data_IF_410749740248
#
_entry.id   IF_410749740248
#
_cell.length_a   1.000
_cell.length_b   1.000
_cell.length_c   1.000
_cell.angle_alpha   90.00
_cell.angle_beta   90.00
_cell.angle_gamma   90.00
#
_symmetry.space_group_name_H-M   'P 1'
#
loop_
_entity.id
_entity.type
_entity.pdbx_description
1 polymer ?
#
# COMPACT_ATOMS: atom_id res chain seq x y z
N UNK A 1 2.63 7.41 13.42
CA UNK A 1 3.15 7.54 12.00
C UNK A 1 3.10 8.78 11.41
N UNK A 2 2.08 9.54 12.49
CA UNK A 2 2.50 11.56 11.59
C UNK A 2 3.72 11.52 12.57
N UNK A 3 4.24 12.42 11.97
CA UNK A 3 5.59 13.04 11.95
C UNK A 3 6.65 11.72 12.32
N UNK A 4 6.36 10.85 11.31
CA UNK A 4 7.48 9.29 11.03
C UNK A 4 8.46 9.66 10.51
N UNK A 5 9.64 9.35 11.20
CA UNK A 5 10.96 9.82 10.37
C UNK A 5 11.68 8.79 9.42
N UNK A 6 10.92 7.82 9.33
CA UNK A 6 10.83 6.59 8.63
C UNK A 6 10.15 6.65 7.69
N UNK A 7 10.74 6.46 5.94
CA UNK A 7 9.58 6.22 5.17
C UNK A 7 8.67 5.02 5.34
N UNK A 8 7.63 5.48 4.85
CA UNK A 8 6.39 4.11 4.70
C UNK A 8 6.31 3.95 3.37
N UNK A 9 6.04 2.48 3.28
CA UNK A 9 5.49 2.01 2.32
C UNK A 9 4.09 1.10 2.61
N UNK A 10 3.20 1.40 2.00
CA UNK A 10 1.65 0.26 1.86
C UNK A 10 0.92 0.26 0.48
N UNK A 11 1.43 -1.24 0.64
CA UNK A 11 0.73 -1.83 -0.68
C UNK A 11 -0.61 -2.58 -0.46
N UNK A 12 -0.99 -2.42 -1.53
CA UNK A 12 -2.77 -2.62 -1.52
C UNK A 12 -3.51 -3.04 -2.79
N UNK A 13 -4.20 -4.78 -2.78
CA UNK A 13 -4.82 -4.71 -3.59
C UNK A 13 -6.18 -4.36 -3.69
N UNK A 14 -6.69 -3.84 -4.67
CA UNK A 14 -7.94 -3.41 -4.96
C UNK A 14 -9.11 -4.47 -4.83
N UNK A 15 -8.61 -5.94 -4.99
CA UNK A 15 -9.27 -7.00 -5.41
C UNK A 15 -9.71 -7.41 -3.77
N UNK A 16 -9.26 -6.70 -2.75
CA UNK A 16 -9.28 -7.13 -1.18
C UNK A 16 -10.87 -6.90 -0.72
N UNK A 17 -11.17 -8.46 -0.33
CA UNK A 17 -12.50 -8.62 0.07
C UNK A 17 -12.58 -8.69 1.66
N UNK A 18 -11.38 -8.35 2.06
CA UNK A 18 -11.79 -8.46 3.40
C UNK A 18 -10.92 -7.03 4.02
N UNK A 19 -10.41 -5.85 3.29
CA UNK A 19 -9.86 -4.83 3.66
C UNK A 19 -10.21 -3.92 2.43
N UNK A 20 -11.03 -3.10 2.67
CA UNK A 20 -11.63 -2.30 1.70
C UNK A 20 -10.15 -0.99 1.32
N UNK A 21 -10.12 -1.65 -0.04
CA UNK A 21 -8.90 -0.86 -0.95
C UNK A 21 -9.38 0.73 -0.42
N UNK A 22 -10.08 1.72 -0.47
CA UNK A 22 -10.30 3.18 0.16
C UNK A 22 -9.40 3.27 1.23
N UNK A 23 -9.76 2.15 2.36
CA UNK A 23 -8.74 2.44 3.41
C UNK A 23 -7.07 2.83 3.18
N UNK A 24 -6.68 2.15 2.70
CA UNK A 24 -5.62 1.80 2.77
C UNK A 24 -5.01 3.34 1.88
N UNK A 25 -5.26 3.56 0.93
CA UNK A 25 -5.79 4.92 -0.23
C UNK A 25 -5.98 6.18 1.07
N UNK A 26 -6.97 6.20 2.03
CA UNK A 26 -7.35 7.30 2.56
C UNK A 26 -6.06 7.34 3.85
N UNK A 27 -5.48 6.48 4.31
CA UNK A 27 -4.27 6.33 5.20
C UNK A 27 -3.22 7.11 4.85
N UNK A 28 -2.90 6.26 3.41
CA UNK A 28 -1.76 7.08 2.63
C UNK A 28 -1.93 8.84 2.72
N UNK A 29 -2.96 9.23 1.98
CA UNK A 29 -3.07 10.62 1.64
C UNK A 29 -3.32 11.74 3.38
N UNK A 30 -3.44 10.49 4.47
CA UNK A 30 -3.66 11.65 5.65
C UNK A 30 -2.40 11.92 6.14
N UNK A 31 -1.27 10.55 6.18
CA UNK A 31 0.25 10.56 6.55
C UNK A 31 1.05 10.94 5.81
N UNK A 32 0.82 11.62 4.16
CA UNK A 32 1.61 12.52 3.23
C UNK A 32 0.85 13.92 3.46
N UNK A 33 -0.45 14.07 3.63
CA UNK A 33 -1.00 15.65 4.32
C UNK A 33 0.18 16.11 5.78
N UNK A 34 0.34 14.95 6.53
CA UNK A 34 0.83 15.29 8.25
C UNK A 34 2.38 14.61 7.42
N UNK A 35 3.02 15.20 6.44
CA UNK A 35 4.53 15.21 6.15
C UNK A 35 5.23 14.18 6.11
N UNK A 36 4.59 13.08 6.53
CA UNK A 36 5.54 11.83 6.23
C UNK A 36 5.31 11.24 4.98
N UNK A 37 6.60 10.82 4.65
CA UNK A 37 7.30 10.37 3.53
C UNK A 37 6.31 8.57 3.68
N UNK A 38 5.50 8.78 2.23
CA UNK A 38 4.43 7.77 2.41
C UNK A 38 4.85 7.44 0.73
N UNK A 39 4.80 5.86 0.37
CA UNK A 39 4.91 5.54 -0.99
C UNK A 39 3.62 4.85 -0.82
N UNK A 40 2.96 4.93 -1.82
CA UNK A 40 1.47 3.63 -1.85
C UNK A 40 1.83 3.23 -3.13
N UNK A 41 1.69 2.11 -3.12
CA UNK A 41 1.62 1.15 -4.47
C UNK A 41 0.46 0.29 -4.63
N UNK A 42 -0.87 0.46 -4.99
CA UNK A 42 -1.90 -0.05 -5.59
C UNK A 42 -1.35 -1.33 -6.29
N UNK A 43 -2.07 -2.44 -6.69
CA UNK A 43 -2.22 -2.95 -7.07
C UNK A 43 -3.69 -3.44 -7.73
N UNK A 44 -3.57 -3.19 -9.07
CA UNK A 44 -4.74 -3.70 -9.68
C UNK A 44 -5.60 -4.73 -9.60
N UNK A 45 -6.84 -4.89 -9.47
CA UNK A 45 -7.70 -6.18 -9.09
C UNK A 45 -7.82 -7.48 -10.33
N UNK A 46 -7.41 -6.90 -11.56
CA UNK A 46 -7.62 -8.07 -12.42
C UNK A 46 -5.73 -8.72 -12.03
N UNK A 47 -5.31 -8.72 -11.03
CA UNK A 47 -3.58 -9.28 -11.09
C UNK A 47 -3.88 -10.40 -9.74
N UNK A 48 -5.42 -10.31 -9.16
CA UNK A 48 -5.98 -11.25 -8.59
C UNK A 48 -5.16 -11.42 -6.71
N UNK A 49 -4.15 -10.18 -6.49
CA UNK A 49 -3.54 -10.71 -5.06
C UNK A 49 -4.28 -10.59 -3.88
N UNK A 50 -5.55 -10.40 -4.06
CA UNK A 50 -6.74 -10.46 -2.83
C UNK A 50 -6.03 -9.54 -1.49
N UNK A 51 -6.13 -10.35 0.03
CA UNK A 51 -6.05 -9.51 1.18
C UNK A 51 -4.49 -11.00 1.40
N UNK A 52 -4.29 -11.77 0.69
CA UNK A 52 -3.01 -12.90 1.16
C UNK A 52 -1.64 -12.94 0.03
N UNK A 53 -1.95 -12.48 -1.13
CA UNK A 53 -1.25 -12.67 -2.28
C UNK A 53 -0.18 -11.80 -2.79
N UNK A 54 -0.39 -9.76 -2.22
CA UNK A 54 0.75 -9.34 -2.56
C UNK A 54 2.28 -9.53 -2.78
N UNK A 55 2.48 -10.60 -1.41
CA UNK A 55 3.67 -11.08 -1.62
C UNK A 55 4.35 -11.90 -2.81
N UNK A 56 3.50 -12.21 -3.28
CA UNK A 56 4.12 -12.72 -4.76
C UNK A 56 4.15 -12.29 -6.07
N UNK A 57 4.17 -10.73 -5.84
CA UNK A 57 4.31 -9.79 -6.57
C UNK A 57 5.34 -9.23 -7.31
N UNK A 58 5.83 -9.71 -8.71
CA UNK A 58 7.54 -10.38 -9.15
C UNK A 58 8.02 -8.99 -9.19
N UNK A 59 7.43 -7.80 -8.87
CA UNK A 59 7.93 -6.47 -8.78
C UNK A 59 7.91 -5.60 -7.42
N UNK A 60 7.85 -7.23 -6.26
CA UNK A 60 7.72 -6.66 -4.55
C UNK A 60 9.36 -6.87 -4.49
N UNK A 61 10.48 -6.95 -4.91
CA UNK A 61 11.70 -6.87 -4.64
C UNK A 61 12.01 -5.31 -4.99
N UNK A 62 11.72 -5.26 -6.31
CA UNK A 62 11.95 -3.54 -6.84
C UNK A 62 11.84 -2.68 -5.61
N UNK A 63 10.89 -2.72 -5.03
CA UNK A 63 9.99 -1.73 -4.15
C UNK A 63 10.37 -1.71 -2.85
N UNK A 64 10.94 -2.92 -2.54
CA UNK A 64 11.52 -2.83 -0.79
C UNK A 64 13.37 -2.99 -0.63
N UNK A 65 13.83 -2.91 -1.65
CA UNK A 65 15.06 -2.59 -1.89
C UNK A 65 15.39 -1.34 -1.92
#
# INVERSE_FOLDING_TARGET
LINCPIPIVILHAEDDAVVPFTLGKKLAEILSTNGTSVFFKPYEGKLGYRHNFIHTAPDLPDIIT
#
